data_IF_246510875801
#
_entry.id   IF_246510875801
#
_cell.length_a   1.000
_cell.length_b   1.000
_cell.length_c   1.000
_cell.angle_alpha   90.00
_cell.angle_beta   90.00
_cell.angle_gamma   90.00
#
_symmetry.space_group_name_H-M   'P 1'
#
loop_
_entity.id
_entity.type
_entity.pdbx_description
1 polymer ?
#
# COMPACT_ATOMS: atom_id res chain seq x y z
N UNK A 1 -51.92 -54.14 -42.08
CA UNK A 1 -51.54 -54.50 -41.15
C UNK A 1 -50.28 -53.37 -41.52
N UNK A 2 -50.17 -52.17 -41.01
CA UNK A 2 -49.41 -51.11 -41.57
C UNK A 2 -48.74 -50.47 -40.62
N UNK A 3 -48.19 -50.58 -39.40
CA UNK A 3 -47.36 -49.46 -38.34
C UNK A 3 -46.25 -50.82 -38.61
N UNK A 4 -45.00 -50.11 -38.14
CA UNK A 4 -44.45 -48.45 -37.29
C UNK A 4 -42.79 -48.69 -37.49
N UNK A 5 -42.48 -48.40 -38.53
CA UNK A 5 -40.92 -47.94 -38.68
C UNK A 5 -40.93 -46.51 -39.25
N UNK A 6 -41.11 -45.37 -38.71
CA UNK A 6 -40.21 -44.50 -39.32
C UNK A 6 -40.21 -42.63 -38.71
N UNK A 7 -39.64 -42.80 -37.08
CA UNK A 7 -39.63 -41.83 -36.42
C UNK A 7 -38.28 -41.36 -35.15
N UNK A 8 -37.03 -42.03 -35.68
CA UNK A 8 -35.77 -41.38 -35.80
C UNK A 8 -35.37 -41.14 -36.99
N UNK A 9 -34.58 -39.85 -36.48
CA UNK A 9 -33.35 -38.77 -37.30
C UNK A 9 -34.55 -37.64 -37.55
N UNK A 10 -33.64 -36.67 -37.35
CA UNK A 10 -33.98 -35.25 -37.66
C UNK A 10 -34.57 -34.09 -36.08
N UNK A 11 -33.82 -34.58 -35.30
CA UNK A 11 -33.68 -33.98 -33.79
C UNK A 11 -32.39 -33.02 -33.52
N UNK A 12 -31.10 -34.06 -34.17
CA UNK A 12 -30.07 -33.52 -33.53
C UNK A 12 -29.07 -32.36 -34.02
N UNK A 13 -29.57 -31.61 -35.81
CA UNK A 13 -28.46 -30.95 -36.71
C UNK A 13 -28.91 -29.31 -36.12
N UNK A 14 -30.18 -29.07 -35.55
CA UNK A 14 -30.70 -27.48 -35.53
C UNK A 14 -29.55 -26.88 -34.19
N UNK A 15 -29.61 -28.19 -33.54
CA UNK A 15 -29.48 -27.44 -31.61
C UNK A 15 -27.55 -27.61 -31.66
N UNK A 16 -27.22 -28.36 -32.71
CA UNK A 16 -25.60 -27.97 -32.44
C UNK A 16 -25.14 -27.18 -33.77
N UNK A 17 -26.09 -26.83 -34.93
CA UNK A 17 -25.56 -25.28 -35.51
C UNK A 17 -25.79 -23.96 -34.51
N UNK A 18 -26.63 -23.87 -33.94
CA UNK A 18 -27.30 -22.73 -32.83
C UNK A 18 -26.13 -22.97 -31.76
N UNK A 19 -25.78 -24.08 -30.98
CA UNK A 19 -24.49 -23.95 -30.04
C UNK A 19 -23.27 -23.74 -30.71
N UNK A 20 -23.21 -24.08 -31.67
CA UNK A 20 -21.91 -23.44 -32.65
C UNK A 20 -21.89 -21.94 -33.01
N UNK A 21 -22.89 -21.17 -33.46
CA UNK A 21 -23.11 -20.07 -33.69
C UNK A 21 -22.59 -19.11 -32.32
N UNK A 22 -23.86 -19.60 -31.42
CA UNK A 22 -23.59 -18.95 -29.83
C UNK A 22 -21.69 -18.64 -29.75
N UNK A 23 -21.61 -19.84 -29.77
CA UNK A 23 -20.13 -19.98 -29.59
C UNK A 23 -19.00 -19.34 -30.62
N UNK A 24 -19.38 -18.91 -31.64
CA UNK A 24 -18.84 -18.45 -32.95
C UNK A 24 -18.59 -16.52 -32.36
N UNK A 25 -20.08 -16.58 -32.12
CA UNK A 25 -20.57 -15.39 -31.17
C UNK A 25 -19.75 -14.39 -30.01
N UNK A 26 -19.68 -15.82 -29.58
CA UNK A 26 -19.22 -15.53 -28.14
C UNK A 26 -17.61 -15.02 -28.12
N UNK A 27 -17.12 -16.14 -29.61
CA UNK A 27 -15.51 -15.92 -29.52
C UNK A 27 -15.25 -14.34 -30.68
N UNK A 28 -16.16 -14.13 -31.23
CA UNK A 28 -16.08 -12.84 -31.98
C UNK A 28 -15.81 -11.04 -31.10
N UNK A 29 -16.57 -11.72 -30.15
CA UNK A 29 -17.19 -10.32 -28.68
C UNK A 29 -16.16 -10.79 -28.16
N UNK A 30 -14.95 -11.63 -27.66
CA UNK A 30 -13.96 -12.03 -27.18
C UNK A 30 -12.91 -11.53 -27.67
N UNK A 31 -12.89 -11.62 -29.24
CA UNK A 31 -11.59 -11.06 -29.88
C UNK A 31 -12.08 -9.32 -30.02
N UNK A 32 -12.94 -8.90 -29.99
CA UNK A 32 -12.99 -7.51 -30.28
C UNK A 32 -12.55 -7.17 -29.16
N UNK A 33 -13.11 -7.80 -27.69
CA UNK A 33 -12.77 -7.14 -26.52
C UNK A 33 -11.10 -6.57 -25.89
N UNK A 34 -10.36 -8.00 -26.72
CA UNK A 34 -8.83 -8.39 -26.66
C UNK A 34 -8.60 -6.75 -27.61
N UNK A 35 -8.82 -6.93 -28.39
CA UNK A 35 -8.45 -6.08 -29.42
C UNK A 35 -8.72 -4.48 -29.25
N UNK A 36 -9.77 -4.17 -28.34
CA UNK A 36 -10.10 -2.94 -28.11
C UNK A 36 -9.31 -2.66 -26.88
N UNK A 37 -8.65 -4.01 -25.49
CA UNK A 37 -7.63 -3.30 -24.92
C UNK A 37 -6.73 -3.29 -24.92
N UNK A 38 -6.27 -4.04 -26.40
CA UNK A 38 -4.89 -3.84 -27.02
C UNK A 38 -4.85 -2.61 -27.59
N UNK A 39 -6.18 -1.80 -27.99
CA UNK A 39 -5.42 -0.29 -28.39
C UNK A 39 -5.52 0.90 -27.49
N UNK A 40 -5.53 0.58 -26.27
CA UNK A 40 -5.53 1.24 -24.86
C UNK A 40 -4.08 1.65 -24.90
N UNK A 41 -3.50 2.90 -24.29
CA UNK A 41 -2.12 2.83 -23.68
C UNK A 41 -2.28 1.73 -22.41
N UNK A 42 -1.02 1.31 -21.95
CA UNK A 42 -0.41 0.46 -21.38
C UNK A 42 -1.50 0.82 -19.62
N UNK A 43 -0.98 1.50 -19.04
CA UNK A 43 -1.89 1.74 -17.56
C UNK A 43 -3.07 1.79 -17.63
N UNK A 44 -3.84 2.31 -18.98
CA UNK A 44 -5.25 2.29 -18.78
C UNK A 44 -6.16 1.08 -19.37
N UNK A 45 -5.13 0.16 -20.23
CA UNK A 45 -5.22 -1.26 -20.26
C UNK A 45 -5.50 -1.70 -18.91
N UNK A 46 -4.14 -1.51 -18.39
CA UNK A 46 -4.00 -2.16 -16.65
C UNK A 46 -4.97 -1.93 -15.79
N UNK A 47 -5.72 -0.45 -15.54
CA UNK A 47 -6.42 0.25 -14.87
C UNK A 47 -7.76 -0.78 -15.60
N UNK A 48 -7.94 -0.57 -16.37
CA UNK A 48 -9.36 -1.60 -16.84
C UNK A 48 -9.28 -3.13 -16.69
N UNK A 49 -8.54 -4.12 -16.81
CA UNK A 49 -7.99 -5.21 -16.12
C UNK A 49 -8.12 -5.13 -14.50
N UNK A 50 -8.16 -4.19 -13.96
CA UNK A 50 -8.13 -4.01 -12.51
C UNK A 50 -9.36 -4.24 -11.82
N UNK A 51 -10.57 -3.47 -12.74
CA UNK A 51 -11.74 -4.02 -12.67
C UNK A 51 -12.20 -3.14 -11.34
N UNK A 52 -11.36 -2.21 -10.70
CA UNK A 52 -11.88 -0.85 -9.85
C UNK A 52 -13.38 -0.45 -10.48
N UNK A 53 -14.09 -0.68 -9.33
CA UNK A 53 -15.69 -0.48 -8.86
C UNK A 53 -15.16 1.49 -9.60
N UNK A 54 -16.48 2.05 -9.91
CA UNK A 54 -16.82 3.68 -10.33
C UNK A 54 -17.30 4.26 -9.44
N UNK A 55 -17.30 3.52 -8.09
CA UNK A 55 -17.45 4.35 -6.64
C UNK A 55 -16.09 4.35 -5.71
N UNK A 56 -14.84 4.04 -6.42
CA UNK A 56 -13.68 3.98 -6.10
C UNK A 56 -12.85 4.80 -6.59
N UNK A 57 -12.40 5.98 -5.64
CA UNK A 57 -11.22 7.00 -6.33
C UNK A 57 -10.15 6.47 -6.54
N UNK A 58 -9.49 6.26 -6.97
CA UNK A 58 -7.67 6.75 -7.60
C UNK A 58 -6.85 7.38 -7.29
N UNK A 59 -6.32 6.89 -6.32
CA UNK A 59 -5.38 7.63 -5.50
C UNK A 59 -3.50 7.51 -5.47
N UNK A 60 -3.02 6.46 -5.59
CA UNK A 60 -2.02 5.91 -6.34
C UNK A 60 -1.87 5.17 -7.07
N UNK A 61 -0.91 4.89 -8.10
CA UNK A 61 -0.33 3.93 -9.26
C UNK A 61 1.14 4.02 -9.11
N UNK A 62 1.23 2.62 -9.03
CA UNK A 62 2.80 1.76 -9.14
C UNK A 62 2.93 0.73 -10.12
N UNK A 63 3.93 1.04 -11.13
CA UNK A 63 4.56 0.19 -11.99
C UNK A 63 5.70 0.00 -12.29
N UNK A 64 6.17 -0.87 -11.86
CA UNK A 64 7.66 -2.00 -12.19
C UNK A 64 7.48 -2.83 -13.86
N UNK A 65 7.65 -2.80 -14.57
CA UNK A 65 8.05 -3.35 -15.90
C UNK A 65 6.87 -4.68 -16.16
N UNK A 66 6.26 -5.80 -15.75
CA UNK A 66 5.03 -6.45 -15.67
C UNK A 66 4.48 -6.68 -14.49
N UNK A 67 4.58 -5.70 -13.56
CA UNK A 67 3.42 -5.60 -12.31
C UNK A 67 2.85 -4.00 -12.25
N UNK A 68 2.05 -4.15 -11.99
CA UNK A 68 0.77 -2.71 -11.55
C UNK A 68 0.59 -2.55 -10.69
N UNK A 69 0.22 -1.64 -9.65
CA UNK A 69 -0.91 -1.65 -8.71
C UNK A 69 -1.49 -0.35 -8.68
N UNK A 70 -2.73 -0.41 -7.95
CA UNK A 70 -3.52 0.98 -7.83
C UNK A 70 -4.01 0.55 -6.91
N UNK A 71 -3.83 2.10 -6.07
CA UNK A 71 -4.51 2.39 -5.00
C UNK A 71 -5.96 3.00 -4.87
N UNK A 72 -6.49 2.46 -4.05
CA UNK A 72 -7.93 3.74 -4.42
C UNK A 72 -8.81 3.98 -2.97
N UNK A 73 -9.36 4.34 -2.60
CA UNK A 73 -10.21 5.16 -1.74
C UNK A 73 -11.73 5.37 -1.94
N UNK A 74 -12.54 4.79 -0.57
CA UNK A 74 -13.68 4.94 -1.40
C UNK A 74 -14.43 5.66 0.40
N UNK A 75 -14.43 7.03 0.14
CA UNK A 75 -14.97 8.00 1.15
C UNK A 75 -16.41 7.52 2.32
N UNK A 76 -17.21 6.87 1.44
CA UNK A 76 -18.75 5.87 1.71
C UNK A 76 -18.21 5.17 2.79
N UNK A 77 -17.14 4.23 2.51
CA UNK A 77 -16.88 3.21 3.30
C UNK A 77 -15.58 3.40 4.12
N UNK A 78 -14.97 4.14 4.17
CA UNK A 78 -13.26 4.44 4.47
C UNK A 78 -12.45 3.32 4.45
N UNK A 79 -12.24 3.20 3.27
CA UNK A 79 -11.55 1.73 2.80
C UNK A 79 -10.96 1.98 1.80
N UNK A 80 -9.32 1.65 2.19
CA UNK A 80 -8.59 1.96 1.21
C UNK A 80 -8.15 0.46 0.83
N UNK A 81 -7.83 0.45 -0.89
CA UNK A 81 -7.95 -0.87 -1.39
C UNK A 81 -6.43 -0.70 -2.38
N UNK A 82 -5.53 -1.37 -2.39
CA UNK A 82 -4.64 -1.92 -3.15
C UNK A 82 -4.86 -2.89 -4.32
N UNK A 83 -5.29 -3.06 -5.75
CA UNK A 83 -5.20 -4.15 -6.86
C UNK A 83 -3.84 -4.04 -7.44
N UNK A 84 -3.42 -5.25 -7.27
CA UNK A 84 -1.97 -5.63 -7.92
C UNK A 84 -2.88 -7.02 -9.07
N UNK A 85 -2.11 -5.89 -10.36
CA UNK A 85 -1.86 -7.31 -11.82
C UNK A 85 -0.56 -7.46 -11.64
N UNK A 86 -0.14 -9.07 -12.07
CA UNK A 86 0.75 -9.75 -12.88
C UNK A 86 0.42 -9.56 -14.40
N UNK A 87 0.98 -8.67 -14.97
CA UNK A 87 0.75 -8.51 -16.86
C UNK A 87 2.21 -9.96 -17.24
N UNK A 88 2.57 -10.40 -16.75
CA UNK A 88 3.68 -11.64 -16.63
C UNK A 88 2.74 -12.94 -17.74
N UNK A 89 0.82 -12.53 -17.38
CA UNK A 89 0.68 -13.76 -17.87
C UNK A 89 -0.58 -13.29 -18.91
N UNK A 90 -0.89 -12.26 -20.32
CA UNK A 90 -1.50 -11.32 -20.28
C UNK A 90 -3.17 -11.75 -20.90
N UNK A 91 -3.19 -13.16 -21.22
CA UNK A 91 -4.31 -13.11 -22.10
C UNK A 91 -5.26 -13.32 -20.88
N UNK A 92 -5.27 -13.96 -19.54
CA UNK A 92 -6.73 -14.48 -18.37
C UNK A 92 -6.72 -13.60 -17.38
N UNK A 93 -7.41 -13.45 -16.65
CA UNK A 93 -7.69 -12.29 -15.78
C UNK A 93 -7.08 -13.03 -14.18
N UNK A 94 -6.54 -13.68 -14.33
CA UNK A 94 -5.38 -15.02 -13.25
C UNK A 94 -4.80 -14.13 -12.17
N UNK A 95 -4.28 -13.19 -12.61
CA UNK A 95 -3.17 -12.86 -12.17
C UNK A 95 -3.71 -11.03 -11.68
N UNK A 96 -4.47 -11.65 -10.69
CA UNK A 96 -5.04 -10.32 -9.65
C UNK A 96 -5.05 -10.34 -8.30
N UNK A 97 -4.64 -9.58 -7.75
CA UNK A 97 -5.12 -9.72 -6.30
C UNK A 97 -5.39 -8.75 -5.99
N UNK A 98 -6.27 -8.44 -4.36
CA UNK A 98 -6.96 -7.34 -4.09
C UNK A 98 -6.80 -7.37 -2.17
N UNK A 99 -5.74 -6.66 -1.99
CA UNK A 99 -6.15 -5.92 -0.53
C UNK A 99 -7.03 -4.78 -0.08
N UNK A 100 -7.50 -5.13 1.16
CA UNK A 100 -8.58 -3.88 2.04
C UNK A 100 -8.18 -3.37 3.02
N UNK A 101 -7.93 -2.41 3.37
CA UNK A 101 -8.20 -2.41 4.74
C UNK A 101 -9.06 -1.05 5.41
N UNK A 102 -9.73 -1.17 6.68
CA UNK A 102 -10.67 0.16 7.26
C UNK A 102 -9.43 1.40 7.35
N UNK A 103 -9.78 2.55 7.18
CA UNK A 103 -8.73 3.56 7.80
C UNK A 103 -9.53 4.40 8.24
N UNK A 104 -9.16 5.56 9.55
CA UNK A 104 -9.90 6.58 9.99
C UNK A 104 -9.51 7.61 8.91
N UNK A 105 -8.58 7.64 8.21
CA UNK A 105 -8.07 8.81 6.88
C UNK A 105 -8.98 8.95 5.78
N UNK A 106 -8.88 10.55 5.56
CA UNK A 106 -9.17 11.18 4.89
C UNK A 106 -8.86 11.02 3.46
N UNK A 107 -8.68 9.99 2.23
CA UNK A 107 -8.09 10.06 1.60
C UNK A 107 -8.47 10.55 0.42
N UNK A 108 -9.57 11.38 0.09
CA UNK A 108 -10.18 12.32 -1.02
C UNK A 108 -9.60 12.96 -1.62
N UNK A 109 -8.79 14.25 -0.72
CA UNK A 109 -7.90 14.72 -1.45
C UNK A 109 -6.69 14.21 -2.28
N UNK A 110 -6.44 13.40 -1.79
CA UNK A 110 -5.58 12.30 -3.17
C UNK A 110 -6.13 11.58 -4.07
N UNK A 111 -7.27 12.02 -4.92
CA UNK A 111 -7.86 11.55 -5.76
C UNK A 111 -7.34 12.34 -6.89
N UNK A 112 -7.17 11.22 -7.86
CA UNK A 112 -6.13 11.33 -9.53
C UNK A 112 -7.95 11.59 -10.44
N UNK A 113 -7.11 12.29 -11.46
CA UNK A 113 -7.78 12.31 -12.69
C UNK A 113 -7.36 10.85 -13.42
N UNK A 114 -8.25 10.05 -13.76
CA UNK A 114 -7.64 9.01 -14.94
C UNK A 114 -6.88 9.36 -15.95
N UNK A 115 -7.32 10.33 -17.03
CA UNK A 115 -6.70 10.64 -18.02
C UNK A 115 -5.19 10.79 -17.71
N UNK A 116 -4.70 10.88 -16.13
CA UNK A 116 -3.11 11.01 -16.11
C UNK A 116 -2.16 9.23 -16.62
N UNK A 117 -3.39 8.49 -16.20
CA UNK A 117 -2.92 7.20 -17.07
C UNK A 117 -2.18 7.41 -18.16
N UNK A 118 -2.89 7.46 -19.39
CA UNK A 118 -2.54 8.24 -20.81
C UNK A 118 -0.71 8.47 -20.85
N UNK A 119 -0.63 8.98 -19.73
CA UNK A 119 0.79 10.02 -19.82
C UNK A 119 1.99 9.05 -18.97
N UNK A 120 1.60 7.83 -19.00
CA UNK A 120 2.66 7.27 -18.19
C UNK A 120 4.22 7.10 -18.56
N UNK A 121 5.12 7.09 -17.49
CA UNK A 121 6.46 7.43 -18.55
C UNK A 121 6.98 5.69 -18.54
N UNK A 122 7.92 5.79 -19.71
CA UNK A 122 8.53 4.68 -20.33
C UNK A 122 9.37 3.68 -19.10
N UNK A 123 10.19 4.86 -18.31
CA UNK A 123 11.08 4.16 -17.46
C UNK A 123 9.74 3.84 -16.10
N UNK A 124 10.66 2.63 -15.31
CA UNK A 124 10.57 1.85 -14.59
C UNK A 124 11.27 1.75 -13.18
N UNK A 125 10.64 1.55 -11.70
CA UNK A 125 9.58 2.06 -11.68
C UNK A 125 9.04 3.21 -11.64
N UNK A 126 7.71 3.33 -11.29
CA UNK A 126 6.87 4.66 -11.83
C UNK A 126 6.14 4.60 -10.80
N UNK A 127 5.87 5.89 -9.66
CA UNK A 127 4.84 6.09 -9.31
C UNK A 127 3.90 7.43 -9.69
N UNK A 128 2.69 7.21 -10.00
CA UNK A 128 1.65 8.34 -9.67
C UNK A 128 1.49 8.35 -8.79
N UNK A 129 1.30 9.73 -7.58
CA UNK A 129 0.87 10.10 -6.50
C UNK A 129 1.01 11.75 -6.47
N UNK A 130 -0.28 12.21 -5.64
CA UNK A 130 -0.59 13.38 -6.20
C UNK A 130 -0.76 14.13 -7.10
N UNK A 131 -0.77 13.81 -8.00
CA UNK A 131 -1.45 14.25 -9.59
C UNK A 131 0.28 14.03 -10.38
N UNK A 132 1.45 13.71 -9.65
CA UNK A 132 2.16 13.86 -10.69
C UNK A 132 3.45 11.96 -10.72
N UNK A 133 3.87 12.17 -11.79
CA UNK A 133 4.43 10.61 -12.04
C UNK A 133 6.10 11.10 -11.35
N UNK A 134 6.37 10.16 -10.60
CA UNK A 134 7.84 9.86 -10.01
C UNK A 134 8.21 8.89 -10.47
N UNK A 135 9.79 8.84 -11.33
CA UNK A 135 10.62 7.53 -11.39
C UNK A 135 12.09 7.82 -10.43
N UNK A 136 12.85 6.90 -10.93
CA UNK A 136 14.33 6.93 -9.87
C UNK A 136 14.93 8.12 -10.73
N UNK A 137 15.00 8.91 -11.94
CA UNK A 137 15.25 10.34 -12.29
C UNK A 137 14.88 11.50 -11.93
N UNK A 138 13.24 11.45 -11.52
CA UNK A 138 13.00 12.45 -10.39
C UNK A 138 11.92 11.65 -9.77
N UNK A 139 12.89 11.32 -8.46
CA UNK A 139 12.37 10.45 -7.45
C UNK A 139 11.09 11.70 -6.67
N UNK A 140 10.09 10.78 -5.40
CA UNK A 140 9.24 11.65 -4.87
C UNK A 140 10.24 12.45 -3.21
N UNK A 141 9.96 13.49 -3.34
CA UNK A 141 10.91 14.27 -2.05
C UNK A 141 9.88 13.98 -0.75
N UNK A 142 10.71 13.08 -0.12
CA UNK A 142 9.68 12.84 1.57
C UNK A 142 9.97 13.54 2.77
N UNK A 143 8.99 14.37 3.74
CA UNK A 143 9.37 14.74 4.71
C UNK A 143 11.07 14.17 5.59
N UNK A 144 11.06 15.23 6.25
CA UNK A 144 12.64 14.19 6.81
C UNK A 144 12.27 14.20 8.12
N UNK A 145 12.71 13.88 9.53
CA UNK A 145 12.65 13.60 10.49
C UNK A 145 12.54 15.29 11.32
N UNK A 146 13.30 16.20 11.14
CA UNK A 146 13.20 17.53 11.42
C UNK A 146 11.99 18.98 11.18
N UNK A 147 11.92 18.84 9.93
CA UNK A 147 10.41 18.64 9.65
C UNK A 147 9.13 18.46 10.00
N UNK A 148 9.13 17.16 10.71
CA UNK A 148 7.98 16.06 11.03
C UNK A 148 8.02 16.52 12.98
N UNK A 149 9.14 17.01 13.35
CA UNK A 149 9.23 17.16 14.91
C UNK A 149 9.16 18.81 15.02
N UNK A 150 9.74 19.23 14.00
CA UNK A 150 9.61 20.81 13.97
C UNK A 150 8.24 21.46 14.37
N UNK A 151 7.25 20.54 13.03
CA UNK A 151 5.66 20.75 13.00
C UNK A 151 5.08 20.24 14.27
N UNK A 152 5.27 18.83 15.00
CA UNK A 152 4.62 18.87 16.27
C UNK A 152 5.24 18.86 17.01
N UNK A 153 5.88 19.95 17.59
CA UNK A 153 6.89 20.96 18.68
C UNK A 153 6.03 21.24 20.16
N UNK A 154 5.05 21.36 19.70
CA UNK A 154 4.67 21.97 20.86
C UNK A 154 2.95 20.91 21.47
N UNK A 155 2.99 19.75 20.56
CA UNK A 155 2.11 18.46 20.77
C UNK A 155 2.45 17.56 21.68
N UNK A 156 1.57 16.89 22.24
CA UNK A 156 1.28 15.17 22.67
C UNK A 156 1.24 14.04 22.10
N UNK A 157 2.06 13.49 21.41
CA UNK A 157 2.42 12.16 20.38
C UNK A 157 1.81 11.02 20.76
N UNK A 158 0.62 10.16 20.81
CA UNK A 158 1.12 8.82 21.14
C UNK A 158 1.82 8.15 20.44
N UNK A 159 1.91 8.53 19.51
CA UNK A 159 2.99 7.40 18.73
C UNK A 159 3.69 8.11 17.46
N UNK A 160 4.79 7.98 17.06
CA UNK A 160 5.15 8.79 15.64
C UNK A 160 5.62 7.52 15.23
N UNK A 161 5.45 7.11 14.06
CA UNK A 161 5.82 6.04 12.75
C UNK A 161 6.74 6.34 11.75
N UNK A 162 7.37 5.47 11.02
CA UNK A 162 7.65 6.12 9.97
C UNK A 162 7.78 4.84 9.05
N UNK A 163 7.73 4.67 7.91
CA UNK A 163 7.30 3.94 7.14
C UNK A 163 8.27 3.78 5.57
N UNK A 164 9.08 3.16 5.54
CA UNK A 164 9.53 3.27 3.95
C UNK A 164 9.38 1.85 3.24
N UNK A 165 9.02 1.55 1.99
CA UNK A 165 9.05 1.33 1.16
C UNK A 165 9.86 0.82 -0.05
N UNK A 166 10.76 -0.22 -0.33
CA UNK A 166 11.66 -0.12 -1.71
C UNK A 166 11.22 0.32 -3.03
N UNK A 167 9.96 -0.76 -2.79
CA UNK A 167 8.95 -1.23 -3.85
C UNK A 167 7.39 -1.20 -3.54
N UNK A 168 7.00 -1.61 -4.18
CA UNK A 168 5.30 -1.57 -4.36
C UNK A 168 4.40 -0.96 -3.31
N UNK A 169 3.08 -0.55 -3.38
CA UNK A 169 2.25 -0.13 -2.89
C UNK A 169 1.72 -0.87 -1.37
N UNK A 170 2.39 -0.33 -0.25
CA UNK A 170 2.07 -0.80 0.92
C UNK A 170 0.53 -0.39 1.62
N UNK A 171 -0.17 -1.47 1.97
CA UNK A 171 -1.44 -0.96 3.09
C UNK A 171 -1.97 -1.84 4.32
N UNK A 172 -2.56 -2.09 5.12
CA UNK A 172 -2.24 -3.12 6.15
C UNK A 172 -0.78 -3.82 6.30
N UNK A 173 -1.31 -4.45 7.44
CA UNK A 173 -0.30 -5.68 8.38
C UNK A 173 -0.33 -6.58 7.59
N UNK A 174 1.25 -7.19 7.88
CA UNK A 174 1.10 -8.44 7.24
C UNK A 174 1.42 -9.43 8.78
N UNK A 175 1.03 -10.56 8.93
CA UNK A 175 1.22 -11.13 10.36
C UNK A 175 2.44 -11.89 10.51
N UNK A 176 3.24 -11.76 11.27
CA UNK A 176 4.15 -12.64 11.59
C UNK A 176 3.88 -14.05 12.34
N UNK A 177 4.27 -15.21 11.78
CA UNK A 177 3.65 -16.57 12.18
C UNK A 177 4.71 -17.45 11.81
N UNK A 178 5.17 -18.02 12.56
CA UNK A 178 5.15 -19.88 12.93
C UNK A 178 4.70 -20.93 13.24
N UNK A 179 4.45 -21.73 13.15
CA UNK A 179 3.65 -22.91 13.44
C UNK A 179 2.41 -22.20 14.02
N UNK A 180 2.19 -22.46 15.38
CA UNK A 180 1.03 -21.96 15.51
C UNK A 180 1.22 -20.48 16.80
N UNK A 181 1.80 -20.02 17.02
CA UNK A 181 2.84 -18.92 17.39
C UNK A 181 2.48 -17.48 17.00
N UNK A 182 1.75 -16.30 17.09
CA UNK A 182 1.60 -15.18 16.62
C UNK A 182 2.84 -14.26 17.12
N UNK A 183 3.93 -13.35 16.27
CA UNK A 183 4.77 -12.92 16.91
C UNK A 183 4.50 -11.21 16.68
N UNK A 184 3.58 -11.03 15.66
CA UNK A 184 3.48 -9.64 16.05
C UNK A 184 3.08 -9.48 14.33
N UNK A 185 2.94 -8.23 13.78
CA UNK A 185 2.83 -7.40 12.30
C UNK A 185 3.69 -6.53 11.80
N UNK A 186 3.97 -6.59 10.97
CA UNK A 186 4.93 -5.68 10.07
C UNK A 186 3.72 -5.00 8.86
N UNK A 187 4.12 -3.66 8.82
CA UNK A 187 2.96 -3.12 7.77
C UNK A 187 2.44 -1.71 8.34
N UNK A 188 1.38 -0.98 7.16
CA UNK A 188 1.30 0.11 8.27
C UNK A 188 -0.37 0.17 8.28
N UNK A 189 -0.79 -0.73 8.67
CA UNK A 189 -2.13 -1.18 9.35
C UNK A 189 -3.13 -0.49 8.76
N UNK A 190 -3.37 1.01 8.55
CA UNK A 190 -4.58 1.86 7.71
C UNK A 190 -3.69 2.61 6.78
N UNK A 191 -2.71 2.46 6.78
CA UNK A 191 -2.06 3.87 6.10
C UNK A 191 -1.46 3.37 4.60
N UNK A 192 -1.84 4.19 4.19
CA UNK A 192 -1.30 4.07 2.43
C UNK A 192 0.47 4.11 2.40
N UNK A 193 1.47 2.99 1.89
CA UNK A 193 2.71 3.86 2.40
C UNK A 193 3.19 3.68 0.26
N UNK A 194 3.68 4.86 -0.03
CA UNK A 194 4.21 4.73 -1.34
C UNK A 194 5.84 4.44 -1.40
N UNK A 195 6.65 3.61 -2.28
CA UNK A 195 7.66 3.38 -2.59
C UNK A 195 8.49 4.32 -2.85
N UNK A 196 9.73 4.67 -1.93
CA UNK A 196 10.76 5.15 -2.17
C UNK A 196 11.23 4.71 -3.75
N UNK A 197 11.55 5.51 -4.77
CA UNK A 197 12.11 5.56 -6.02
C UNK A 197 13.76 5.89 -5.82
N UNK A 198 14.21 5.96 -4.82
CA UNK A 198 15.81 6.52 -4.75
C UNK A 198 16.85 4.81 -4.42
N UNK A 199 17.48 4.78 -5.26
CA UNK A 199 18.35 3.51 -4.85
C UNK A 199 19.61 3.93 -3.83
N UNK A 200 20.06 5.31 -3.57
CA UNK A 200 21.07 5.79 -3.00
C UNK A 200 20.41 5.83 -1.70
N UNK A 201 20.83 4.73 -0.56
CA UNK A 201 20.72 5.59 0.84
C UNK A 201 19.93 6.08 2.10
N UNK A 202 19.52 6.92 1.44
CA UNK A 202 18.83 8.18 1.57
C UNK A 202 16.95 7.67 1.59
N UNK A 203 16.84 6.62 2.33
CA UNK A 203 15.51 5.99 2.78
C UNK A 203 14.50 7.41 2.76
N UNK A 204 13.49 7.38 1.89
CA UNK A 204 12.82 8.62 2.26
C UNK A 204 11.60 7.94 2.95
N UNK A 205 10.60 8.58 3.91
CA UNK A 205 10.11 7.79 5.06
C UNK A 205 8.35 8.69 4.83
N UNK A 206 7.40 7.86 4.72
CA UNK A 206 6.15 7.91 4.84
C UNK A 206 5.92 8.09 6.56
N UNK A 207 5.72 9.33 6.81
CA UNK A 207 5.78 9.66 8.23
C UNK A 207 4.02 9.32 8.92
N UNK A 208 3.86 8.75 9.73
CA UNK A 208 2.16 8.65 10.81
C UNK A 208 2.73 9.16 12.14
N UNK A 209 1.80 10.18 12.42
CA UNK A 209 1.68 11.10 14.04
C UNK A 209 0.41 10.60 14.11
N UNK A 210 0.20 10.04 15.29
CA UNK A 210 -0.92 10.36 16.22
C UNK A 210 -0.69 11.17 17.44
N UNK A 211 -1.84 12.18 16.88
CA UNK A 211 -1.52 13.00 18.02
C UNK A 211 -3.34 12.92 18.81
N UNK A 212 -2.64 12.87 20.47
CA UNK A 212 -3.74 12.88 21.56
C UNK A 212 -4.78 13.95 21.26
N UNK A 213 -5.82 13.75 20.73
CA UNK A 213 -7.42 14.63 20.80
C UNK A 213 -8.01 14.58 22.15
N UNK A 214 -8.44 13.75 22.67
CA UNK A 214 -8.92 13.22 23.68
C UNK A 214 -8.62 11.94 24.06
N UNK A 215 -8.82 11.45 25.37
CA UNK A 215 -8.84 10.15 26.40
C UNK A 215 -8.85 8.82 25.24
N UNK A 216 -10.08 9.11 24.54
CA UNK A 216 -10.02 7.78 23.44
C UNK A 216 -10.55 7.85 22.03
N UNK A 217 -10.04 8.99 21.40
CA UNK A 217 -9.57 9.52 20.19
C UNK A 217 -8.29 9.98 19.83
N UNK A 218 -7.80 10.09 18.43
CA UNK A 218 -6.60 10.82 18.11
C UNK A 218 -6.95 11.21 16.73
N UNK A 219 -6.14 12.12 16.62
CA UNK A 219 -6.18 12.38 15.39
C UNK A 219 -4.93 11.83 14.76
N UNK A 220 -4.74 11.34 13.53
CA UNK A 220 -4.53 10.54 13.07
C UNK A 220 -3.65 11.39 11.81
N UNK A 221 -2.16 11.90 11.45
CA UNK A 221 -2.51 12.40 10.32
C UNK A 221 -0.58 12.24 9.42
N UNK A 222 -0.86 11.78 8.38
CA UNK A 222 0.27 11.25 7.67
C UNK A 222 0.94 11.78 6.55
N UNK A 223 2.19 12.14 6.63
CA UNK A 223 2.81 12.92 5.60
C UNK A 223 3.54 11.86 4.44
N UNK A 224 3.23 12.41 3.46
CA UNK A 224 3.74 12.10 2.39
C UNK A 224 4.61 13.17 1.26
N UNK A 225 5.17 12.38 0.33
CA UNK A 225 6.10 12.97 -0.57
C UNK A 225 5.24 14.47 -1.07
N UNK A 226 6.00 15.37 -1.02
CA UNK A 226 5.43 16.67 -1.99
C UNK A 226 4.65 17.89 -1.24
N UNK A 227 5.16 17.43 0.12
CA UNK A 227 4.03 18.03 1.15
C UNK A 227 2.88 17.78 1.64
N UNK A 228 2.34 17.08 0.52
CA UNK A 228 0.84 16.63 0.99
C UNK A 228 0.53 15.25 2.11
N UNK A 229 -0.48 15.99 3.26
CA UNK A 229 -1.56 15.45 4.24
C UNK A 229 -2.34 14.94 4.12
N UNK A 230 -2.66 13.53 4.77
CA UNK A 230 -4.01 13.24 4.89
C UNK A 230 -4.70 12.92 6.57
N UNK A 231 -5.80 13.52 6.68
CA UNK A 231 -5.94 13.07 8.47
C UNK A 231 -7.09 13.09 8.87
N UNK A 232 -7.57 12.05 9.83
CA UNK A 232 -8.85 11.50 10.13
C UNK A 232 -8.43 11.35 11.82
N UNK A 233 -9.94 11.27 12.27
CA UNK A 233 -10.17 10.91 13.65
C UNK A 233 -10.25 9.41 13.77
N UNK A 234 -9.43 8.77 14.71
CA UNK A 234 -10.03 7.54 14.76
C UNK A 234 -9.46 6.87 16.26
N UNK A 235 -9.84 5.67 16.49
CA UNK A 235 -9.60 5.33 18.12
C UNK A 235 -8.06 4.81 18.02
N UNK A 236 -8.04 5.14 19.37
CA UNK A 236 -6.43 5.24 20.01
C UNK A 236 -6.14 3.33 20.30
N UNK A 237 -4.85 3.31 19.47
CA UNK A 237 -4.02 2.23 19.78
C UNK A 237 -3.55 1.79 21.10
N UNK A 238 -2.96 3.09 21.97
CA UNK A 238 -1.96 2.44 22.54
C UNK A 238 -3.10 3.50 23.79
N UNK A 239 -3.57 3.78 24.47
CA UNK A 239 -4.52 4.60 25.60
C UNK A 239 -3.35 4.95 26.46
N UNK A 240 -2.81 4.37 26.92
CA UNK A 240 -1.44 4.76 28.00
C UNK A 240 -0.21 5.54 27.58
N UNK A 241 0.30 5.64 25.67
CA UNK A 241 1.02 6.35 25.44
C UNK A 241 0.82 7.77 25.44
N UNK A 242 2.36 8.56 25.78
CA UNK A 242 2.31 9.78 25.54
C UNK A 242 4.00 10.17 25.80
N UNK A 243 4.10 11.03 24.62
CA UNK A 243 5.31 11.69 23.86
C UNK A 243 5.08 13.58 24.29
N UNK A 244 5.62 14.43 24.43
CA UNK A 244 5.57 15.47 24.19
C UNK A 244 6.77 16.13 23.67
N UNK A 245 6.57 16.32 22.62
CA UNK A 245 7.64 16.35 21.55
C UNK A 245 8.81 17.42 22.36
N UNK A 246 8.13 18.69 22.54
CA UNK A 246 9.18 19.39 22.89
C UNK A 246 10.23 18.94 24.31
N UNK A 247 9.71 18.36 25.28
CA UNK A 247 10.65 17.52 26.26
C UNK A 247 11.45 16.48 25.83
N UNK A 248 10.58 15.68 24.41
CA UNK A 248 11.06 14.50 24.00
C UNK A 248 12.64 14.68 22.95
N UNK A 249 12.33 15.92 22.33
CA UNK A 249 13.25 15.86 20.90
C UNK A 249 14.66 15.80 20.86
N UNK A 250 15.48 15.06 22.10
CA UNK A 250 16.70 14.82 22.22
C UNK A 250 16.72 13.55 22.08
N UNK A 251 15.52 12.67 22.87
CA UNK A 251 15.28 11.49 22.86
C UNK A 251 14.81 10.94 21.35
N UNK A 252 14.06 11.60 20.69
CA UNK A 252 13.43 11.31 19.78
C UNK A 252 14.52 11.25 18.44
N UNK A 253 15.53 12.34 18.56
CA UNK A 253 16.51 13.22 17.44
C UNK A 253 17.61 11.57 18.05
N UNK A 254 17.86 11.27 19.36
CA UNK A 254 18.59 9.81 19.53
C UNK A 254 18.01 8.78 19.23
N UNK A 255 16.62 8.27 18.71
CA UNK A 255 15.87 6.80 18.32
C UNK A 255 15.97 7.18 16.69
N UNK A 256 16.10 8.35 16.04
CA UNK A 256 16.58 8.43 14.79
C UNK A 256 17.50 8.06 14.36
N UNK A 257 18.86 8.53 14.80
CA UNK A 257 20.07 8.33 15.15
C UNK A 257 20.58 7.07 15.42
N UNK A 258 19.58 6.04 16.44
CA UNK A 258 19.75 5.00 16.35
C UNK A 258 19.21 4.19 15.24
N UNK A 259 18.22 4.42 14.84
CA UNK A 259 17.89 3.70 13.70
C UNK A 259 18.79 3.83 12.18
N UNK A 260 19.49 5.14 12.03
CA UNK A 260 20.72 5.96 10.84
C UNK A 260 21.79 4.68 11.01
N UNK A 261 22.01 4.50 12.85
CA UNK A 261 23.73 3.75 13.09
C UNK A 261 23.34 2.19 13.06
N UNK A 262 21.90 1.42 12.71
CA UNK A 262 21.60 0.13 13.01
C UNK A 262 21.91 0.02 11.53
N UNK A 263 22.69 -1.56 11.07
CA UNK A 263 22.81 -1.66 9.76
C UNK A 263 21.60 -1.60 8.95
N UNK A 264 20.67 -1.42 9.49
CA UNK A 264 19.15 -2.34 9.02
C UNK A 264 18.77 -1.15 7.79
N UNK A 265 18.53 0.39 7.80
CA UNK A 265 18.79 0.93 6.47
C UNK A 265 19.94 0.55 5.50
N UNK A 266 20.95 0.01 5.88
CA UNK A 266 22.27 -0.32 4.76
C UNK A 266 22.32 -1.55 4.43
N UNK A 267 20.90 -2.42 4.98
CA UNK A 267 21.05 -3.98 4.59
C UNK A 267 19.77 -3.91 3.40
N UNK A 268 19.46 -1.99 2.78
CA UNK A 268 18.72 -2.68 1.85
C UNK A 268 17.14 -2.98 1.58
N UNK A 269 16.54 -2.68 2.88
CA UNK A 269 15.40 -3.54 3.15
C UNK A 269 13.91 -3.07 2.03
N UNK A 270 13.08 -4.13 2.09
CA UNK A 270 12.12 -4.14 1.31
C UNK A 270 11.30 -3.24 1.82
N UNK A 271 10.82 -3.56 3.53
CA UNK A 271 10.04 -2.30 3.34
C UNK A 271 10.55 -2.44 5.01
N UNK A 272 10.14 -1.07 5.77
CA UNK A 272 10.89 -1.16 6.83
C UNK A 272 9.95 -0.31 8.19
N UNK A 273 9.38 -0.64 9.09
CA UNK A 273 8.74 0.54 10.17
C UNK A 273 9.47 0.62 11.26
N UNK A 274 9.67 1.93 11.34
CA UNK A 274 10.44 2.52 12.33
C UNK A 274 8.83 3.05 13.51
N UNK A 275 8.91 2.73 14.55
CA UNK A 275 7.81 3.06 16.02
C UNK A 275 8.92 3.58 16.85
N UNK A 276 7.96 4.93 17.37
CA UNK A 276 8.43 5.71 18.37
C UNK A 276 7.22 6.34 19.57
N UNK A 277 7.24 5.34 20.55
CA UNK A 277 6.21 5.72 21.46
C UNK A 277 6.75 5.75 22.84
N UNK A 278 6.10 6.16 24.07
CA UNK A 278 6.08 5.87 25.22
C UNK A 278 4.95 5.66 26.51
N UNK A 279 4.97 4.42 26.81
CA UNK A 279 4.11 3.85 27.93
C UNK A 279 4.51 4.29 29.09
N UNK A 280 5.71 4.99 29.62
CA UNK A 280 6.23 5.15 30.80
C UNK A 280 6.85 6.51 30.95
N UNK A 281 6.36 7.61 31.44
CA UNK A 281 6.68 9.24 31.17
C UNK A 281 8.12 9.40 31.55
N UNK A 282 9.00 8.34 31.48
CA UNK A 282 10.55 8.79 32.14
C UNK A 282 11.06 8.07 30.64
N UNK A 283 10.73 6.97 29.75
CA UNK A 283 11.28 6.50 28.87
C UNK A 283 10.57 6.50 27.55
N UNK A 284 11.47 6.58 26.35
CA UNK A 284 10.54 6.50 25.04
C UNK A 284 11.20 5.44 24.51
N UNK A 285 10.22 4.20 23.99
CA UNK A 285 10.68 3.22 23.73
C UNK A 285 10.89 3.05 21.94
N UNK A 286 11.61 2.63 21.09
CA UNK A 286 11.68 2.74 19.76
C UNK A 286 11.85 0.81 19.09
N UNK A 287 11.15 1.26 17.83
CA UNK A 287 11.20 -0.29 17.84
C UNK A 287 11.44 -0.11 16.25
N UNK A 288 12.11 -1.20 15.70
CA UNK A 288 12.21 -1.13 14.21
C UNK A 288 12.06 -3.18 13.66
N UNK A 289 10.90 -3.06 12.66
CA UNK A 289 10.80 -3.89 11.84
C UNK A 289 10.86 -3.69 10.54
N UNK A 290 12.14 -5.33 10.16
CA UNK A 290 12.46 -5.09 9.02
C UNK A 290 12.37 -6.00 7.84
N UNK A 291 11.31 -6.16 6.73
CA UNK A 291 11.51 -7.15 5.86
C UNK A 291 12.46 -6.91 5.01
N UNK A 292 13.39 -8.42 4.77
CA UNK A 292 14.90 -8.20 4.13
C UNK A 292 14.17 -8.74 2.94
N UNK A 293 13.24 -9.61 2.49
CA UNK A 293 13.31 -10.35 0.97
C UNK A 293 11.91 -10.42 0.36
N UNK A 294 12.56 -9.75 -0.90
CA UNK A 294 11.68 -9.05 -1.76
C UNK A 294 11.19 -10.72 -2.91
N UNK A 295 9.71 -10.60 -3.11
CA UNK A 295 8.82 -11.21 -4.11
C UNK A 295 8.01 -9.95 -4.51
N UNK A 296 7.87 -10.31 -5.63
CA UNK A 296 6.68 -9.59 -6.04
C UNK A 296 5.52 -9.44 -5.85
N UNK A 297 4.55 -8.52 -5.13
CA UNK A 297 3.21 -9.22 -4.28
C UNK A 297 3.57 -9.16 -2.98
N UNK A 298 4.90 -8.72 -2.10
CA UNK A 298 5.13 -9.53 -1.37
C UNK A 298 3.87 -8.33 -0.25
N UNK A 299 3.90 -6.79 -0.40
CA UNK A 299 2.40 -6.37 -0.09
C UNK A 299 1.47 -6.74 -0.01
N UNK A 300 0.75 -7.69 -0.64
CA UNK A 300 -0.46 -7.81 -0.62
C UNK A 300 -0.10 -9.32 -0.26
N UNK A 301 0.30 -9.91 0.25
CA UNK A 301 0.38 -10.73 1.17
C UNK A 301 -0.29 -10.99 2.74
N UNK A 302 -0.85 -11.86 3.35
CA UNK A 302 -1.55 -11.91 5.06
C UNK A 302 -0.60 -12.18 5.66
N UNK A 303 -0.09 -13.26 5.77
CA UNK A 303 1.21 -13.93 6.21
C UNK A 303 2.70 -14.04 5.43
N UNK A 304 3.98 -13.72 6.78
CA UNK A 304 5.17 -14.32 6.34
C UNK A 304 5.70 -15.51 6.83
N UNK A 305 6.64 -16.34 6.41
CA UNK A 305 7.38 -17.73 7.26
C UNK A 305 8.49 -16.79 7.76
N UNK A 306 8.71 -17.77 9.36
CA UNK A 306 9.52 -17.21 10.22
C UNK A 306 11.28 -16.51 9.61
N UNK A 307 12.08 -15.83 9.50
CA UNK A 307 12.80 -15.69 8.80
C UNK A 307 13.12 -14.68 7.98
N UNK A 308 12.19 -13.94 7.66
CA UNK A 308 11.94 -12.70 6.49
C UNK A 308 11.92 -11.98 7.23
N UNK A 309 11.60 -11.60 8.31
CA UNK A 309 11.32 -10.08 9.68
C UNK A 309 12.45 -10.38 10.42
N UNK A 310 13.31 -9.09 10.62
CA UNK A 310 14.31 -8.68 11.44
C UNK A 310 13.34 -7.94 12.81
N UNK A 311 13.52 -8.17 14.13
CA UNK A 311 12.73 -6.84 14.64
C UNK A 311 13.70 -6.79 15.92
N UNK A 312 13.80 -5.26 16.18
CA UNK A 312 14.97 -5.15 17.12
C UNK A 312 14.20 -3.64 18.05
N UNK A 313 14.37 -3.76 19.51
CA UNK A 313 14.10 -2.58 20.06
C UNK A 313 14.99 -1.89 21.18
N UNK A 314 15.03 -0.40 21.36
CA UNK A 314 15.52 -0.58 22.69
C UNK A 314 14.54 0.86 23.14
N UNK A 315 15.39 1.45 24.76
CA UNK A 315 15.03 2.12 25.46
C UNK A 315 15.36 3.17 25.47
N UNK A 316 15.18 4.74 25.37
CA UNK A 316 15.65 5.63 25.54
C UNK A 316 15.13 6.89 26.76
N UNK A 317 16.13 6.85 27.63
CA UNK A 317 15.44 7.96 28.51
C UNK A 317 15.06 9.13 27.84
N UNK A 318 13.80 9.60 28.89
CA UNK A 318 13.70 11.10 28.33
C UNK A 318 14.07 12.23 29.40
N UNK A 319 15.11 12.64 28.12
CA UNK A 319 16.35 14.08 28.89
C UNK A 319 14.90 14.74 30.01
N UNK A 320 14.69 14.46 31.18
CA UNK A 320 14.10 15.72 31.52
C UNK A 320 15.13 16.42 31.91
N UNK A 321 15.27 17.77 30.91
CA UNK A 321 15.71 19.08 31.57
C UNK A 321 15.04 20.00 32.35
N UNK A 322 15.14 19.63 33.50
CA UNK A 322 14.64 20.62 34.74
C UNK A 322 14.28 22.03 34.26
#
# INVERSE_FOLDING_TARGET
METNERRLLYGGGLGMRRKLFALFLLLTLLLGYLAYLNSLPLAVRAYKLARIPSDEQLIAVYHDKDFWQFATYNPKTQKLKVYALYTDKPILPWGRDVKTVKTPLNYSPLALDLDLLEEVPKETPALLFAGKWYTKENPPEFPSFDEITKEYKNKTLRELTAYYAKKELWIGSITLQTGDVLYGSIGPVWTLTVPDLQDEGNSGFVWEVEVVKEKNASLWVVHYPGDVKVSGVGEVLYRQSSIAVSKAYTSLDNAFKWLNRTSYPKQNPVFLQFTVYSMKSKTIQAGVLVLKYYQKGISMKKKLPDGYVLMDGTDIPVNNSS
#
